data_IF_156790525088
#
_entry.id   IF_156790525088
#
_cell.length_a   1.000
_cell.length_b   1.000
_cell.length_c   1.000
_cell.angle_alpha   90.00
_cell.angle_beta   90.00
_cell.angle_gamma   90.00
#
_symmetry.space_group_name_H-M   'P 1'
#
loop_
_entity.id
_entity.type
_entity.pdbx_description
1 polymer ?
#
# COMPACT_ATOMS: atom_id res chain seq x y z
N UNK A 1 -79.94 -109.20 -24.83
CA UNK A 1 -79.89 -108.09 -23.94
C UNK A 1 -78.77 -107.79 -22.81
N UNK A 2 -78.27 -108.52 -22.02
CA UNK A 2 -77.28 -107.84 -21.60
C UNK A 2 -76.21 -107.28 -22.11
N UNK A 3 -75.65 -107.93 -23.16
CA UNK A 3 -74.33 -107.22 -24.36
C UNK A 3 -74.61 -106.06 -24.71
N UNK A 4 -75.96 -105.64 -25.00
CA UNK A 4 -75.97 -104.44 -25.77
C UNK A 4 -76.26 -102.99 -24.75
N UNK A 5 -76.72 -103.84 -23.24
CA UNK A 5 -76.53 -102.90 -22.35
C UNK A 5 -75.21 -102.52 -21.54
N UNK A 6 -74.56 -103.46 -21.68
CA UNK A 6 -73.50 -103.08 -21.58
C UNK A 6 -72.84 -102.35 -22.26
N UNK A 7 -72.55 -102.51 -23.86
CA UNK A 7 -71.98 -101.92 -24.63
C UNK A 7 -72.50 -100.33 -25.03
N UNK A 8 -73.77 -99.78 -24.45
CA UNK A 8 -74.57 -98.71 -24.90
C UNK A 8 -73.93 -97.86 -23.15
N UNK A 9 -73.59 -98.95 -22.49
CA UNK A 9 -73.84 -97.97 -20.95
C UNK A 9 -71.64 -98.10 -21.02
N UNK A 10 -70.78 -98.28 -21.79
CA UNK A 10 -69.06 -98.38 -22.01
C UNK A 10 -69.14 -97.11 -22.82
N UNK A 11 -69.60 -97.12 -23.90
CA UNK A 11 -70.40 -95.50 -25.05
C UNK A 11 -70.82 -94.62 -24.32
N UNK A 12 -71.63 -94.61 -23.32
CA UNK A 12 -72.15 -93.14 -22.88
C UNK A 12 -70.88 -93.48 -21.80
N UNK A 13 -70.26 -93.58 -21.16
CA UNK A 13 -69.54 -93.20 -20.04
C UNK A 13 -68.17 -92.90 -20.45
N UNK A 14 -67.58 -93.27 -21.73
CA UNK A 14 -66.66 -93.01 -22.72
C UNK A 14 -66.98 -91.35 -23.33
N UNK A 15 -67.77 -91.31 -23.49
CA UNK A 15 -68.50 -90.26 -24.04
C UNK A 15 -68.52 -89.17 -23.16
N UNK A 16 -69.17 -89.35 -22.08
CA UNK A 16 -69.35 -88.63 -20.82
C UNK A 16 -67.84 -88.41 -20.39
N UNK A 17 -67.06 -89.11 -20.37
CA UNK A 17 -65.94 -89.12 -19.96
C UNK A 17 -64.85 -87.59 -20.84
N UNK A 18 -64.98 -88.11 -21.90
CA UNK A 18 -64.39 -86.72 -22.75
C UNK A 18 -64.81 -85.96 -23.29
N UNK A 19 -65.98 -85.85 -22.67
CA UNK A 19 -67.23 -84.35 -22.75
C UNK A 19 -66.27 -83.41 -21.37
N UNK A 20 -66.08 -84.40 -20.30
CA UNK A 20 -65.82 -83.69 -19.33
C UNK A 20 -64.30 -83.34 -18.98
N UNK A 21 -63.43 -84.20 -19.61
CA UNK A 21 -62.21 -83.63 -19.94
C UNK A 21 -62.15 -82.56 -20.86
N UNK A 22 -62.56 -82.11 -21.99
CA UNK A 22 -62.67 -80.85 -22.76
C UNK A 22 -63.15 -79.91 -21.92
N UNK A 23 -64.30 -80.18 -21.59
CA UNK A 23 -64.60 -78.64 -20.73
C UNK A 23 -63.86 -78.47 -19.66
N UNK A 24 -63.08 -79.47 -18.96
CA UNK A 24 -62.21 -78.91 -17.89
C UNK A 24 -61.02 -78.38 -18.34
N UNK A 25 -60.55 -78.66 -19.50
CA UNK A 25 -58.72 -78.21 -20.33
C UNK A 25 -59.68 -76.94 -21.01
N UNK A 26 -61.12 -76.68 -21.54
CA UNK A 26 -61.33 -75.78 -21.84
C UNK A 26 -61.54 -74.51 -20.88
N UNK A 27 -62.41 -74.63 -19.85
CA UNK A 27 -62.64 -73.54 -18.47
C UNK A 27 -61.18 -73.50 -18.11
N UNK A 28 -60.31 -74.57 -17.79
CA UNK A 28 -58.92 -74.42 -16.98
C UNK A 28 -57.84 -73.55 -17.80
N UNK A 29 -58.02 -73.93 -19.29
CA UNK A 29 -57.20 -72.81 -19.88
C UNK A 29 -57.61 -71.41 -20.16
N UNK A 30 -59.04 -70.91 -20.47
CA UNK A 30 -59.62 -69.66 -20.61
C UNK A 30 -59.15 -69.18 -19.11
N UNK A 31 -59.58 -69.42 -18.01
CA UNK A 31 -59.22 -69.22 -16.67
C UNK A 31 -57.75 -68.56 -16.39
N UNK A 32 -56.53 -69.79 -16.62
CA UNK A 32 -55.42 -68.79 -16.40
C UNK A 32 -55.20 -68.06 -17.91
N UNK A 33 -55.68 -67.86 -19.05
CA UNK A 33 -55.17 -67.02 -20.04
C UNK A 33 -55.71 -65.68 -19.40
N UNK A 34 -57.07 -65.87 -18.43
CA UNK A 34 -57.91 -64.45 -18.32
C UNK A 34 -56.78 -63.70 -16.77
N UNK A 35 -56.73 -64.94 -15.95
CA UNK A 35 -56.06 -64.53 -14.28
C UNK A 35 -54.62 -63.62 -15.16
N UNK A 36 -54.05 -64.51 -15.96
CA UNK A 36 -52.51 -64.30 -16.47
C UNK A 36 -52.37 -62.85 -16.98
N UNK A 37 -53.51 -62.45 -18.21
CA UNK A 37 -53.60 -61.23 -18.50
C UNK A 37 -53.90 -60.30 -18.40
N UNK A 38 -55.08 -60.67 -16.74
CA UNK A 38 -55.66 -59.59 -15.96
C UNK A 38 -54.22 -59.36 -14.78
N UNK A 39 -53.79 -60.03 -14.73
CA UNK A 39 -52.66 -59.86 -13.51
C UNK A 39 -51.57 -59.11 -13.93
N UNK A 40 -50.80 -59.58 -15.29
CA UNK A 40 -49.79 -59.18 -15.71
C UNK A 40 -50.03 -57.66 -16.51
N UNK A 41 -51.54 -57.24 -16.66
CA UNK A 41 -51.84 -55.73 -16.93
C UNK A 41 -51.66 -54.70 -16.19
N UNK A 42 -52.91 -55.60 -14.96
CA UNK A 42 -52.71 -55.01 -13.39
C UNK A 42 -51.14 -54.68 -12.64
N UNK A 43 -50.56 -55.61 -12.38
CA UNK A 43 -49.34 -55.63 -12.25
C UNK A 43 -47.85 -54.40 -12.90
N UNK A 44 -48.26 -54.60 -14.53
CA UNK A 44 -47.52 -53.89 -15.66
C UNK A 44 -48.17 -52.35 -15.26
N UNK A 45 -49.12 -52.29 -15.08
CA UNK A 45 -50.04 -50.43 -15.17
C UNK A 45 -49.29 -50.02 -13.51
N UNK A 46 -50.01 -50.71 -12.27
CA UNK A 46 -49.46 -50.22 -11.50
C UNK A 46 -48.14 -50.13 -10.78
N UNK A 47 -47.00 -50.79 -11.30
CA UNK A 47 -45.83 -50.71 -11.22
C UNK A 47 -45.70 -50.23 -11.73
N UNK A 48 -45.49 -50.01 -13.19
CA UNK A 48 -44.90 -48.47 -13.62
C UNK A 48 -45.31 -47.28 -13.86
N UNK A 49 -46.88 -47.65 -13.94
CA UNK A 49 -46.76 -45.72 -13.31
C UNK A 49 -46.80 -45.58 -12.29
N UNK A 50 -46.95 -46.23 -11.23
CA UNK A 50 -46.85 -46.03 -9.53
C UNK A 50 -44.83 -45.48 -9.37
N UNK A 51 -44.54 -46.62 -9.99
CA UNK A 51 -43.01 -46.74 -9.50
C UNK A 51 -42.40 -45.52 -10.41
N UNK A 52 -43.02 -45.60 -11.88
CA UNK A 52 -41.82 -44.35 -12.50
C UNK A 52 -42.59 -43.11 -12.25
N UNK A 53 -44.02 -42.80 -12.12
CA UNK A 53 -44.00 -41.44 -11.60
C UNK A 53 -43.65 -40.74 -10.55
N UNK A 54 -43.79 -41.48 -9.71
CA UNK A 54 -43.40 -41.40 -8.43
C UNK A 54 -42.04 -41.37 -8.29
N UNK A 55 -41.41 -42.19 -8.24
CA UNK A 55 -39.47 -42.32 -8.37
C UNK A 55 -39.22 -40.98 -9.48
N UNK A 56 -39.50 -41.22 -10.64
CA UNK A 56 -39.36 -40.03 -11.65
C UNK A 56 -39.62 -38.59 -11.16
N UNK A 57 -40.96 -38.33 -10.57
CA UNK A 57 -40.90 -37.16 -10.35
C UNK A 57 -40.70 -36.09 -8.78
N UNK A 58 -40.91 -37.45 -8.08
CA UNK A 58 -40.29 -37.00 -6.50
C UNK A 58 -38.75 -37.21 -6.60
N UNK A 59 -37.80 -37.98 -7.42
CA UNK A 59 -36.13 -37.86 -7.69
C UNK A 59 -35.74 -36.74 -8.54
N UNK A 60 -36.51 -36.64 -9.53
CA UNK A 60 -35.98 -35.47 -10.25
C UNK A 60 -36.38 -33.84 -9.64
N UNK A 61 -37.68 -33.97 -9.26
CA UNK A 61 -38.00 -32.29 -8.16
C UNK A 61 -36.72 -32.67 -6.87
N UNK A 62 -37.00 -33.67 -6.10
CA UNK A 62 -36.01 -33.14 -5.10
C UNK A 62 -34.47 -33.06 -5.56
N UNK A 63 -33.22 -34.05 -6.14
CA UNK A 63 -32.31 -33.79 -6.43
C UNK A 63 -32.30 -31.88 -7.26
N UNK A 64 -33.65 -32.03 -8.14
CA UNK A 64 -33.29 -30.72 -8.77
C UNK A 64 -32.77 -29.30 -8.28
N UNK A 65 -34.24 -29.29 -7.12
CA UNK A 65 -34.33 -28.25 -6.20
C UNK A 65 -32.98 -28.12 -5.08
N UNK A 66 -33.23 -29.65 -4.60
CA UNK A 66 -31.81 -29.71 -3.56
C UNK A 66 -30.64 -29.43 -4.05
N UNK A 67 -30.11 -29.59 -5.64
CA UNK A 67 -28.89 -29.56 -5.98
C UNK A 67 -29.06 -27.81 -6.53
N UNK A 68 -29.91 -27.30 -7.55
CA UNK A 68 -30.01 -26.10 -7.41
C UNK A 68 -30.19 -24.72 -6.10
N UNK A 69 -30.55 -25.41 -4.74
CA UNK A 69 -30.61 -24.27 -3.96
C UNK A 69 -29.01 -24.41 -3.21
N UNK A 70 -28.96 -25.81 -2.83
CA UNK A 70 -26.98 -25.90 -2.89
C UNK A 70 -26.25 -25.30 -3.11
N UNK A 71 -25.93 -25.74 -4.55
CA UNK A 71 -25.28 -25.07 -5.92
C UNK A 71 -24.73 -23.45 -5.36
N UNK A 72 -26.43 -22.71 -5.38
CA UNK A 72 -26.71 -21.71 -5.59
C UNK A 72 -26.27 -20.69 -4.68
N UNK A 73 -26.61 -21.06 -3.32
CA UNK A 73 -26.03 -20.87 -2.08
C UNK A 73 -24.37 -20.96 -2.38
N UNK A 74 -23.95 -22.06 -1.95
CA UNK A 74 -22.73 -22.05 -1.89
C UNK A 74 -21.82 -21.21 -2.81
N UNK A 75 -22.13 -21.18 -4.13
CA UNK A 75 -21.58 -20.25 -4.97
C UNK A 75 -21.72 -18.40 -4.94
N UNK A 76 -22.69 -18.25 -4.84
CA UNK A 76 -23.14 -17.03 -4.21
C UNK A 76 -22.13 -16.67 -2.75
N UNK A 77 -22.49 -17.89 -1.76
CA UNK A 77 -21.46 -17.16 -0.30
C UNK A 77 -20.20 -17.21 -0.72
N UNK A 78 -19.20 -18.32 -1.66
CA UNK A 78 -18.67 -18.18 -1.68
C UNK A 78 -17.69 -16.83 -2.83
N UNK A 79 -18.29 -16.64 -3.77
CA UNK A 79 -17.69 -15.55 -4.41
C UNK A 79 -18.55 -14.14 -3.57
N UNK A 80 -19.30 -14.10 -3.13
CA UNK A 80 -19.12 -12.68 -2.38
C UNK A 80 -18.35 -12.83 -1.47
N UNK A 81 -17.95 -13.87 -0.29
CA UNK A 81 -16.86 -13.54 0.27
C UNK A 81 -15.50 -13.30 -0.52
N UNK A 82 -15.35 -14.16 -1.46
CA UNK A 82 -13.80 -13.92 -2.36
C UNK A 82 -13.30 -12.39 -2.61
N UNK A 83 -14.95 -11.57 -3.29
CA UNK A 83 -14.84 -10.71 -3.31
C UNK A 83 -15.12 -9.57 -2.73
N UNK A 84 -15.38 -9.88 -1.14
CA UNK A 84 -15.13 -9.03 -0.28
C UNK A 84 -13.22 -8.45 -0.03
N UNK A 85 -13.17 -9.73 0.16
CA UNK A 85 -12.03 -9.52 0.72
C UNK A 85 -10.60 -9.29 -0.49
N UNK A 86 -10.52 -9.68 -1.33
CA UNK A 86 -10.26 -9.26 -2.71
C UNK A 86 -10.39 -7.83 -3.05
N UNK A 87 -11.80 -6.85 -2.96
CA UNK A 87 -11.94 -5.77 -3.28
C UNK A 87 -11.55 -5.02 -1.59
N UNK A 88 -11.72 -5.62 -0.31
CA UNK A 88 -11.16 -4.65 1.03
C UNK A 88 -9.64 -4.58 1.11
N UNK A 89 -8.99 -6.10 0.63
CA UNK A 89 -7.21 -6.05 0.81
C UNK A 89 -7.02 -4.74 -0.41
N UNK A 90 -7.22 -5.04 -1.85
CA UNK A 90 -6.87 -4.10 -2.46
C UNK A 90 -6.91 -2.56 -2.75
N UNK A 91 -8.24 -2.49 -2.08
CA UNK A 91 -8.84 -0.86 -1.75
C UNK A 91 -7.59 -0.26 -0.22
N UNK A 92 -7.62 -1.26 0.43
CA UNK A 92 -6.77 -0.96 1.49
C UNK A 92 -5.33 -0.92 1.43
N UNK A 93 -4.81 -1.63 0.78
CA UNK A 93 -3.44 -1.21 0.03
C UNK A 93 -2.99 -0.16 -0.85
N UNK A 94 -4.42 0.10 -1.41
CA UNK A 94 -3.79 1.12 -2.54
C UNK A 94 -3.69 2.08 -2.04
N UNK A 95 -5.33 2.23 -1.13
CA UNK A 95 -5.06 3.61 -0.29
C UNK A 95 -3.97 3.73 0.85
N UNK A 96 -3.54 2.75 1.24
CA UNK A 96 -2.28 2.93 2.45
C UNK A 96 -0.89 3.53 1.55
N UNK A 97 -0.51 2.82 0.95
CA UNK A 97 0.22 3.34 0.00
C UNK A 97 0.29 4.50 -0.94
N UNK A 98 -1.17 5.18 -1.09
CA UNK A 98 -1.58 6.37 -1.55
C UNK A 98 -1.41 7.65 -1.10
N UNK A 99 -1.83 7.22 0.55
CA UNK A 99 -1.46 7.93 1.28
C UNK A 99 -0.26 8.01 2.19
N UNK A 100 0.53 6.97 2.51
CA UNK A 100 1.52 6.87 2.53
C UNK A 100 2.63 7.78 1.44
N UNK A 101 2.29 7.69 0.52
CA UNK A 101 3.43 8.17 -0.58
C UNK A 101 3.14 9.66 -0.36
N UNK A 102 1.87 9.69 -0.62
CA UNK A 102 1.33 11.45 -0.53
C UNK A 102 1.72 12.32 0.81
N UNK A 103 1.78 11.50 1.70
CA UNK A 103 2.42 12.30 2.99
C UNK A 103 3.43 12.63 3.04
N UNK A 104 4.28 10.97 2.85
CA UNK A 104 5.87 11.17 2.61
C UNK A 104 6.09 11.91 1.64
N UNK A 105 5.74 12.37 0.21
CA UNK A 105 6.61 12.90 -0.45
C UNK A 105 5.78 14.67 -0.08
N UNK A 106 4.79 14.78 -0.01
CA UNK A 106 4.17 15.96 0.67
C UNK A 106 4.98 16.65 1.85
N UNK A 107 5.00 16.13 3.05
CA UNK A 107 5.86 16.39 3.88
C UNK A 107 7.50 16.35 4.00
N UNK A 108 7.94 15.79 2.99
CA UNK A 108 9.68 15.94 2.82
C UNK A 108 9.77 17.12 2.00
N UNK A 109 9.29 17.10 0.84
CA UNK A 109 9.11 17.85 -0.15
C UNK A 109 9.03 19.41 0.41
N UNK A 110 7.73 19.82 1.10
CA UNK A 110 7.33 20.77 2.08
C UNK A 110 8.52 21.29 2.88
N UNK A 111 8.75 20.25 4.00
CA UNK A 111 9.61 20.35 4.81
C UNK A 111 11.03 20.69 4.32
N UNK A 112 11.34 20.11 3.51
CA UNK A 112 12.99 19.95 2.91
C UNK A 112 13.02 21.87 2.11
N UNK A 113 11.74 21.91 1.40
CA UNK A 113 12.12 23.24 0.80
C UNK A 113 11.67 24.40 1.68
N UNK A 114 10.60 24.39 2.25
CA UNK A 114 10.21 25.30 3.65
C UNK A 114 11.34 25.48 4.47
N UNK A 115 12.05 24.12 5.22
CA UNK A 115 12.78 24.71 5.98
C UNK A 115 14.27 25.16 5.67
N UNK A 116 14.35 24.31 4.31
CA UNK A 116 16.02 24.81 3.62
C UNK A 116 15.86 26.40 3.24
N UNK A 117 14.78 26.63 2.99
CA UNK A 117 14.80 27.83 2.31
C UNK A 117 15.00 28.85 3.34
N UNK A 118 13.82 28.51 4.31
CA UNK A 118 14.08 29.54 5.07
C UNK A 118 15.42 30.08 5.97
N UNK A 119 15.31 28.63 6.67
CA UNK A 119 17.30 28.36 7.31
C UNK A 119 18.31 29.02 6.00
N UNK A 120 18.62 29.28 5.13
CA UNK A 120 19.41 29.43 4.10
C UNK A 120 19.09 31.43 3.96
N UNK A 121 18.22 31.61 3.68
CA UNK A 121 18.01 33.19 4.10
C UNK A 121 18.13 33.28 5.61
N UNK A 122 17.72 33.01 6.38
CA UNK A 122 17.71 33.39 7.77
C UNK A 122 19.54 33.50 7.88
N UNK A 123 19.80 32.36 7.93
CA UNK A 123 21.50 32.14 7.93
C UNK A 123 22.28 33.24 6.87
N UNK A 124 22.19 33.15 5.55
CA UNK A 124 22.76 34.39 5.26
C UNK A 124 22.58 35.55 5.69
N UNK A 125 21.48 36.03 5.45
CA UNK A 125 21.33 37.37 6.11
C UNK A 125 21.66 38.06 7.18
N UNK A 126 21.43 36.70 8.60
CA UNK A 126 22.04 37.18 9.37
C UNK A 126 23.46 37.10 9.73
N UNK A 127 24.23 36.42 9.08
CA UNK A 127 25.71 36.62 8.87
C UNK A 127 26.49 37.71 7.78
N UNK A 128 25.27 38.08 7.07
CA UNK A 128 25.95 39.15 6.00
C UNK A 128 25.87 40.42 7.08
N UNK A 129 24.74 41.09 7.13
CA UNK A 129 24.62 42.34 8.38
C UNK A 129 25.63 41.60 9.69
N UNK A 130 25.79 40.56 10.39
CA UNK A 130 26.86 40.61 11.35
C UNK A 130 28.07 41.17 11.05
N UNK A 131 28.88 40.15 9.81
CA UNK A 131 29.88 40.39 9.00
C UNK A 131 29.96 41.91 8.87
N UNK A 132 28.91 42.68 7.80
CA UNK A 132 29.38 43.91 7.54
C UNK A 132 29.59 45.23 8.68
N UNK A 133 28.61 44.76 9.62
CA UNK A 133 28.86 45.52 11.19
C UNK A 133 29.91 45.26 11.63
N UNK A 134 30.81 44.27 11.35
CA UNK A 134 32.01 43.52 12.17
C UNK A 134 33.10 44.29 11.35
N UNK A 135 32.96 44.40 10.33
CA UNK A 135 33.80 44.77 9.32
C UNK A 135 34.02 46.82 9.30
N UNK A 136 33.09 46.62 9.54
CA UNK A 136 32.67 48.48 9.79
C UNK A 136 33.38 48.73 10.79
N UNK A 137 33.17 47.83 12.32
CA UNK A 137 33.53 48.63 13.47
C UNK A 137 35.42 48.00 13.38
N UNK A 138 35.19 47.29 12.69
CA UNK A 138 37.09 46.85 12.56
C UNK A 138 37.46 48.05 11.80
N UNK A 139 36.91 48.35 10.84
CA UNK A 139 37.64 49.53 9.70
C UNK A 139 37.88 50.49 10.69
N UNK A 140 36.93 51.31 11.40
CA UNK A 140 36.87 52.44 12.11
C UNK A 140 37.76 52.39 13.53
N UNK A 141 37.82 51.20 14.17
CA UNK A 141 39.14 50.62 14.91
C UNK A 141 40.43 50.83 14.25
N UNK A 142 41.01 50.26 13.49
CA UNK A 142 42.12 50.08 12.96
C UNK A 142 42.30 51.60 11.98
N UNK A 143 40.98 52.46 11.60
CA UNK A 143 41.60 54.02 11.07
C UNK A 143 41.79 54.99 12.37
N UNK A 144 41.13 54.63 13.39
CA UNK A 144 41.43 55.84 14.67
C UNK A 144 42.53 55.27 15.02
N UNK A 145 42.93 54.08 15.36
CA UNK A 145 44.22 53.41 15.84
C UNK A 145 45.26 54.02 15.13
N UNK A 146 45.75 53.34 13.56
CA UNK A 146 46.63 54.16 12.73
C UNK A 146 46.78 55.39 12.83
N UNK A 147 45.62 56.23 12.74
CA UNK A 147 45.67 57.38 12.73
C UNK A 147 46.50 58.38 13.93
N UNK A 148 46.08 57.38 15.20
CA UNK A 148 46.61 58.32 16.56
C UNK A 148 48.22 57.05 16.68
N UNK A 149 48.66 56.57 16.03
CA UNK A 149 50.17 55.58 16.15
C UNK A 149 51.08 56.47 14.77
N UNK A 150 50.23 56.98 13.36
CA UNK A 150 50.90 57.87 13.01
C UNK A 150 51.18 59.32 13.41
N UNK A 151 50.17 59.72 14.11
CA UNK A 151 50.49 61.05 14.63
C UNK A 151 51.41 60.99 15.67
N UNK A 152 51.42 60.09 17.00
CA UNK A 152 52.13 60.18 17.96
C UNK A 152 53.66 59.73 17.35
N UNK A 153 53.71 59.14 16.30
CA UNK A 153 55.69 58.57 15.88
C UNK A 153 55.73 59.62 15.09
N UNK A 154 54.91 60.06 14.12
CA UNK A 154 54.82 61.69 13.49
C UNK A 154 56.26 62.71 14.25
N UNK A 155 54.87 63.37 15.80
CA UNK A 155 55.12 64.10 16.73
C UNK A 155 56.73 63.82 17.64
N UNK A 156 56.46 62.59 17.63
CA UNK A 156 57.96 62.43 18.37
C UNK A 156 59.29 61.83 17.68
N UNK A 157 58.95 61.88 16.53
CA UNK A 157 59.88 61.70 15.09
C UNK A 157 60.76 63.27 14.86
N UNK A 158 59.41 64.43 14.62
CA UNK A 158 59.67 65.19 14.58
C UNK A 158 60.07 66.41 15.78
N UNK A 159 59.34 66.57 16.42
CA UNK A 159 60.32 66.83 18.22
C UNK A 159 61.86 66.54 18.50
N UNK A 160 62.20 65.35 18.28
CA UNK A 160 63.21 64.89 18.44
C UNK A 160 64.33 65.47 17.76
N UNK A 161 63.96 64.94 16.21
CA UNK A 161 64.84 65.54 15.38
C UNK A 161 65.28 66.74 15.33
N UNK A 162 63.99 67.86 15.23
CA UNK A 162 63.77 69.27 15.73
C UNK A 162 65.05 69.53 17.11
N UNK A 163 64.76 68.95 18.28
CA UNK A 163 65.88 68.98 19.55
C UNK A 163 66.81 68.74 18.92
N UNK A 164 67.70 67.39 18.49
CA UNK A 164 68.46 67.17 17.82
C UNK A 164 69.55 68.45 16.60
N UNK A 165 68.88 68.48 15.81
CA UNK A 165 69.05 69.42 14.83
C UNK A 165 68.90 71.07 15.86
N UNK A 166 68.38 71.45 17.08
CA UNK A 166 68.72 73.10 17.34
C UNK A 166 69.65 72.78 18.47
N UNK A 167 70.04 71.57 19.08
CA UNK A 167 70.48 71.28 19.92
C UNK A 167 72.43 71.40 19.50
N UNK A 168 72.20 70.97 18.72
CA UNK A 168 73.37 71.02 17.29
C UNK A 168 73.32 72.20 17.13
N UNK A 169 73.10 72.75 16.00
CA UNK A 169 73.12 74.02 15.58
C UNK A 169 73.09 75.27 16.44
N UNK A 170 72.59 75.02 17.62
CA UNK A 170 72.97 75.99 19.27
C UNK A 170 74.37 75.66 19.64
N UNK A 171 74.76 74.44 19.75
CA UNK A 171 75.76 74.16 20.68
C UNK A 171 77.35 74.80 19.96
N UNK A 172 77.15 74.32 18.41
CA UNK A 172 78.20 74.99 17.73
C UNK A 172 78.28 76.09 17.14
N UNK A 173 76.83 77.17 17.28
CA UNK A 173 77.17 78.42 16.70
C UNK A 173 76.79 79.19 17.90
N UNK A 174 76.83 78.71 19.38
CA UNK A 174 77.21 79.08 20.33
C UNK A 174 78.59 78.47 21.01
N UNK A 175 79.22 77.94 20.80
CA UNK A 175 80.32 77.61 21.06
C UNK A 175 81.60 78.30 20.09
N UNK A 176 81.09 78.36 18.80
CA UNK A 176 82.03 79.26 17.78
C UNK A 176 82.23 81.05 17.89
N UNK A 177 81.33 81.47 18.44
CA UNK A 177 80.74 82.72 18.57
C UNK A 177 81.53 83.11 20.02
N UNK A 178 80.80 81.85 21.02
CA UNK A 178 81.75 82.53 22.52
C UNK A 178 83.38 82.39 21.91
N UNK A 179 83.55 81.01 21.11
CA UNK A 179 85.43 81.12 21.15
C UNK A 179 85.95 82.06 20.28
N UNK A 180 85.07 82.78 19.55
CA UNK A 180 85.46 83.88 18.59
C UNK A 180 85.31 85.28 19.54
N UNK A 181 84.26 85.09 20.55
CA UNK A 181 84.23 86.32 21.20
C UNK A 181 85.66 86.45 22.64
N UNK A 182 85.85 85.45 22.93
CA UNK A 182 86.66 84.94 23.88
C UNK A 182 88.37 85.10 23.49
N UNK A 183 88.14 84.56 22.35
CA UNK A 183 90.01 85.38 21.64
C UNK A 183 90.04 86.52 21.67
N UNK A 184 88.84 87.22 21.06
CA UNK A 184 89.15 88.53 20.56
C UNK A 184 89.39 89.53 22.40
N UNK A 185 88.31 88.92 22.84
CA UNK A 185 88.23 89.50 24.37
C UNK A 185 89.28 89.51 25.03
N UNK A 186 90.06 88.16 25.40
CA UNK A 186 91.59 87.76 25.66
C UNK A 186 92.86 89.12 24.63
N UNK A 187 92.54 89.38 23.73
CA UNK A 187 93.80 89.50 22.76
C UNK A 187 93.65 91.34 22.87
N UNK A 188 92.55 92.10 23.84
CA UNK A 188 92.29 93.42 24.05
C UNK A 188 92.35 94.14 25.58
N UNK A 189 92.60 92.95 26.13
CA UNK A 189 92.63 93.15 27.75
C UNK A 189 93.55 92.11 28.59
N UNK A 190 94.86 92.76 29.05
CA UNK A 190 95.52 91.72 29.97
C UNK A 190 95.27 92.08 31.29
#
# INVERSE_FOLDING_TARGET
>A
MKAISIYLSIYLCSYLFMSHISLSIYLSTLFIIYLSIYLSIYLFIYLFIYLFIYLSIYLCLFISIYLSIYLSIYLILLISICLYFILLISLSLSLYIYIYIYIYIYIYIYLRIYLFHSAHIYLSHSTHIYLSISFYYLSIYLSIYLSIYLILQISIYLSHSAHIHLSIYLSIYLSHSAHIYLSIYLSIYP
#
